data_IF_767688826787
#
_entry.id   IF_767688826787
#
_cell.length_a   1.000
_cell.length_b   1.000
_cell.length_c   1.000
_cell.angle_alpha   90.00
_cell.angle_beta   90.00
_cell.angle_gamma   90.00
#
_symmetry.space_group_name_H-M   'P 1'
#
loop_
_entity.id
_entity.type
_entity.pdbx_description
1 polymer ?
#
# COMPACT_ATOMS: atom_id res chain seq x y z
N UNK A 1 -30.87 20.52 16.94
CA UNK A 1 -30.23 21.70 17.73
C UNK A 1 -28.62 21.88 16.47
N UNK A 2 -28.67 22.96 15.36
CA UNK A 2 -27.91 22.93 14.75
C UNK A 2 -26.50 24.00 15.38
N UNK A 3 -25.21 23.28 15.61
CA UNK A 3 -24.14 24.03 16.48
C UNK A 3 -23.52 24.69 16.00
N UNK A 4 -23.54 26.03 16.45
CA UNK A 4 -22.57 27.53 15.22
C UNK A 4 -20.98 27.01 14.92
N UNK A 5 -20.13 26.23 16.02
CA UNK A 5 -19.12 25.85 15.45
C UNK A 5 -18.55 24.21 16.04
N UNK A 6 -19.33 23.56 14.78
CA UNK A 6 -19.32 22.03 15.06
C UNK A 6 -17.68 21.26 15.51
N UNK A 7 -16.91 22.14 14.96
CA UNK A 7 -14.75 22.05 15.10
C UNK A 7 -15.13 21.87 16.52
N UNK A 8 -15.30 23.03 16.88
CA UNK A 8 -14.71 23.19 18.55
C UNK A 8 -15.58 22.20 19.32
N UNK A 9 -16.70 21.83 19.21
CA UNK A 9 -17.22 20.90 20.09
C UNK A 9 -16.85 18.99 19.67
N UNK A 10 -16.39 19.19 18.55
CA UNK A 10 -15.83 17.59 18.30
C UNK A 10 -14.37 17.85 18.56
N UNK A 11 -13.08 18.91 18.64
CA UNK A 11 -12.11 18.89 19.73
C UNK A 11 -12.33 18.62 21.04
N UNK A 12 -13.14 19.50 21.72
CA UNK A 12 -13.70 19.10 23.13
C UNK A 12 -14.08 17.94 23.47
N UNK A 13 -15.05 17.02 22.99
CA UNK A 13 -15.46 15.48 23.20
C UNK A 13 -14.42 14.90 22.79
N UNK A 14 -13.23 14.95 21.68
CA UNK A 14 -12.23 14.25 21.27
C UNK A 14 -11.17 14.11 22.60
N UNK A 15 -11.23 15.15 23.38
CA UNK A 15 -9.79 15.94 24.39
C UNK A 15 -10.83 14.91 25.47
N UNK A 16 -11.96 15.05 25.86
CA UNK A 16 -12.29 15.03 26.81
C UNK A 16 -12.38 13.10 26.76
N UNK A 17 -12.35 12.56 25.85
CA UNK A 17 -12.60 11.38 26.00
C UNK A 17 -11.54 10.61 26.39
N UNK A 18 -10.15 11.30 25.29
CA UNK A 18 -8.86 10.81 25.51
C UNK A 18 -8.46 10.78 27.05
N UNK A 19 -8.59 11.88 27.42
CA UNK A 19 -8.55 12.03 29.10
C UNK A 19 -9.17 11.58 29.87
N UNK A 20 -10.39 10.71 29.60
CA UNK A 20 -11.09 9.75 30.38
C UNK A 20 -10.76 8.30 30.08
N UNK A 21 -10.29 8.10 28.83
CA UNK A 21 -9.48 6.68 28.87
C UNK A 21 -7.82 6.58 29.01
N UNK A 22 -7.07 7.92 29.50
CA UNK A 22 -6.03 8.24 29.83
C UNK A 22 -6.11 7.90 31.38
N UNK A 23 -7.32 8.24 32.38
CA UNK A 23 -7.50 8.13 33.69
C UNK A 23 -7.76 6.90 33.74
N UNK A 24 -8.67 6.60 33.00
CA UNK A 24 -9.56 5.20 33.22
C UNK A 24 -8.46 3.76 33.20
N UNK A 25 -7.30 3.94 32.66
CA UNK A 25 -5.82 3.06 32.13
C UNK A 25 -5.29 3.06 33.29
N UNK A 26 -6.01 2.35 34.39
CA UNK A 26 -4.87 1.82 35.21
C UNK A 26 -3.76 1.11 34.73
N UNK A 27 -2.50 1.28 35.14
CA UNK A 27 -1.64 0.16 34.25
C UNK A 27 -1.55 -0.94 35.16
N UNK A 28 -1.18 -2.01 34.66
CA UNK A 28 -1.48 -2.99 35.50
C UNK A 28 0.14 -3.37 36.32
N UNK A 29 0.28 -3.35 37.49
CA UNK A 29 1.71 -3.27 38.13
C UNK A 29 2.13 -4.60 38.36
N UNK A 30 3.15 -5.16 36.83
CA UNK A 30 3.94 -6.29 36.67
C UNK A 30 4.35 -6.52 38.61
N UNK A 31 3.99 -7.05 39.11
CA UNK A 31 5.05 -7.91 40.10
C UNK A 31 5.98 -8.85 39.39
N UNK A 32 7.29 -8.93 39.26
CA UNK A 32 8.47 -9.76 39.22
C UNK A 32 8.39 -10.57 40.39
N UNK A 33 7.96 -11.42 40.48
CA UNK A 33 8.46 -12.67 41.59
C UNK A 33 9.58 -12.85 41.39
N UNK A 34 10.20 -12.77 42.78
CA UNK A 34 11.34 -13.49 42.53
C UNK A 34 11.88 -14.85 42.24
N UNK A 35 12.56 -15.29 41.11
CA UNK A 35 12.61 -16.78 40.93
C UNK A 35 13.93 -17.89 41.80
N UNK A 36 13.11 -18.57 42.05
CA UNK A 36 13.71 -19.64 42.82
C UNK A 36 14.76 -19.96 41.55
N UNK A 37 15.81 -20.68 42.36
CA UNK A 37 17.02 -20.84 41.26
C UNK A 37 16.96 -22.74 40.89
N UNK A 38 16.94 -22.89 40.13
CA UNK A 38 16.81 -24.05 39.03
C UNK A 38 18.40 -24.68 38.95
N UNK A 39 18.21 -25.92 38.88
CA UNK A 39 19.84 -26.19 38.78
C UNK A 39 20.72 -25.84 37.34
N UNK A 40 21.75 -26.13 37.47
CA UNK A 40 23.02 -25.78 36.15
C UNK A 40 22.43 -26.70 34.95
N UNK A 41 22.07 -26.19 33.77
CA UNK A 41 22.42 -27.10 32.70
C UNK A 41 23.83 -26.61 32.07
N UNK A 42 24.29 -27.73 31.83
CA UNK A 42 25.53 -27.54 31.42
C UNK A 42 25.41 -27.30 29.74
N UNK A 43 26.33 -25.96 29.36
CA UNK A 43 26.42 -25.24 28.04
C UNK A 43 26.75 -26.21 27.31
N UNK A 44 27.24 -26.60 26.18
CA UNK A 44 28.21 -27.18 24.87
C UNK A 44 28.39 -25.96 24.82
N UNK A 45 30.11 -26.36 24.96
CA UNK A 45 31.03 -25.18 23.97
C UNK A 45 30.72 -24.42 22.62
N UNK A 46 31.54 -23.20 22.58
CA UNK A 46 31.23 -22.40 21.47
C UNK A 46 32.03 -23.02 20.24
N UNK A 47 32.80 -24.68 20.01
CA UNK A 47 33.12 -24.77 18.64
C UNK A 47 31.78 -25.84 18.33
N UNK A 48 30.43 -25.78 19.09
CA UNK A 48 29.19 -26.35 17.99
C UNK A 48 28.35 -26.15 17.52
N UNK A 49 28.45 -24.26 17.78
CA UNK A 49 27.80 -23.65 17.50
C UNK A 49 28.31 -23.04 15.95
N UNK A 50 29.39 -23.73 16.02
CA UNK A 50 29.93 -23.27 14.28
C UNK A 50 30.00 -24.24 12.68
N UNK A 51 29.58 -25.57 14.07
CA UNK A 51 29.97 -26.92 12.56
C UNK A 51 28.10 -26.85 12.32
N UNK A 52 27.38 -26.50 13.09
CA UNK A 52 25.97 -26.55 12.69
C UNK A 52 25.50 -25.65 11.45
N UNK A 53 26.13 -24.30 11.27
CA UNK A 53 25.98 -23.42 10.10
C UNK A 53 26.95 -24.24 8.73
N UNK A 54 27.93 -24.80 9.40
CA UNK A 54 28.73 -25.17 8.11
C UNK A 54 28.01 -26.29 7.11
N UNK A 55 27.48 -27.20 8.17
CA UNK A 55 26.52 -28.20 7.62
C UNK A 55 25.31 -27.74 7.01
N UNK A 56 24.39 -27.02 7.50
CA UNK A 56 23.46 -26.60 6.94
C UNK A 56 23.34 -25.70 5.75
N UNK A 57 24.92 -25.18 4.95
CA UNK A 57 25.15 -24.34 4.49
C UNK A 57 25.88 -25.61 3.02
N UNK A 58 26.49 -26.75 3.28
CA UNK A 58 26.58 -27.69 2.44
C UNK A 58 25.56 -28.41 2.09
N UNK A 59 24.39 -28.68 2.83
CA UNK A 59 22.97 -29.27 2.80
C UNK A 59 22.40 -28.09 1.84
N UNK A 60 22.38 -27.19 2.10
CA UNK A 60 21.95 -26.42 0.62
C UNK A 60 22.55 -26.17 -0.90
N UNK A 61 23.60 -25.74 -0.55
CA UNK A 61 24.65 -26.64 -1.85
C UNK A 61 24.30 -27.66 -2.84
N UNK A 62 24.38 -28.71 -1.69
CA UNK A 62 24.27 -30.17 -2.70
C UNK A 62 22.38 -30.28 -2.81
N UNK A 63 21.57 -29.36 -2.31
CA UNK A 63 20.07 -29.87 -2.37
C UNK A 63 20.21 -29.34 -4.27
N UNK A 64 20.92 -28.35 -4.86
CA UNK A 64 21.06 -28.23 -6.45
C UNK A 64 21.88 -28.90 -6.84
N UNK A 65 22.54 -30.45 -6.18
CA UNK A 65 22.63 -31.38 -7.64
C UNK A 65 22.04 -32.67 -7.79
N UNK A 66 20.85 -32.83 -7.25
CA UNK A 66 20.17 -34.16 -7.80
C UNK A 66 18.92 -33.27 -8.50
N UNK A 67 19.10 -33.36 -9.85
CA UNK A 67 18.23 -33.32 -10.81
C UNK A 67 18.59 -31.73 -11.57
N UNK A 68 19.40 -31.86 -12.05
CA UNK A 68 19.06 -30.93 -13.48
C UNK A 68 17.88 -31.90 -14.76
N UNK A 69 17.20 -31.41 -14.76
CA UNK A 69 16.29 -31.67 -15.84
C UNK A 69 16.53 -29.90 -16.24
N UNK A 70 17.35 -29.82 -17.48
CA UNK A 70 17.41 -28.82 -18.40
C UNK A 70 16.07 -28.17 -18.71
N UNK A 71 15.45 -26.84 -18.19
CA UNK A 71 14.83 -26.25 -18.93
C UNK A 71 15.46 -25.44 -19.96
N UNK A 72 14.78 -26.16 -20.80
CA UNK A 72 15.45 -25.16 -22.18
C UNK A 72 14.85 -23.68 -22.37
N UNK A 73 15.49 -23.03 -21.40
CA UNK A 73 15.37 -21.18 -21.42
C UNK A 73 15.63 -20.72 -23.09
N UNK A 74 14.51 -20.54 -23.60
CA UNK A 74 14.25 -20.16 -25.48
C UNK A 74 15.60 -19.35 -25.33
N UNK A 75 16.98 -19.49 -26.18
CA UNK A 75 17.63 -18.48 -26.67
C UNK A 75 17.22 -18.07 -28.19
N UNK A 76 17.25 -16.71 -28.01
CA UNK A 76 17.06 -15.84 -29.48
C UNK A 76 17.82 -16.04 -30.32
N UNK A 77 17.44 -16.41 -31.25
CA UNK A 77 18.47 -16.30 -32.56
C UNK A 77 19.36 -14.24 -32.60
N UNK A 78 20.53 -14.83 -33.02
CA UNK A 78 21.50 -13.46 -33.20
C UNK A 78 20.79 -12.48 -34.47
N UNK A 79 20.44 -11.27 -34.03
CA UNK A 79 20.13 -10.38 -34.48
C UNK A 79 20.91 -10.20 -35.99
N UNK A 80 19.86 -9.80 -37.23
CA UNK A 80 20.17 -9.73 -38.49
C UNK A 80 20.12 -8.33 -38.43
N UNK A 81 21.42 -7.76 -38.26
CA UNK A 81 21.18 -6.19 -39.25
C UNK A 81 20.34 -5.47 -39.81
N UNK A 82 19.22 -4.97 -39.66
CA UNK A 82 18.78 -3.90 -40.53
C UNK A 82 19.31 -2.89 -41.52
N UNK A 83 19.51 -2.89 -42.07
CA UNK A 83 20.29 -1.81 -43.31
C UNK A 83 19.22 -0.63 -42.52
N UNK A 84 20.37 0.55 -41.96
CA UNK A 84 20.11 1.66 -41.87
C UNK A 84 19.56 2.56 -43.02
N UNK A 85 18.48 3.22 -43.40
CA UNK A 85 18.05 4.12 -44.89
C UNK A 85 18.52 5.62 -44.16
N UNK A 86 18.97 5.90 -44.82
CA UNK A 86 19.69 7.39 -44.14
C UNK A 86 18.18 8.63 -44.51
N UNK A 87 17.95 8.99 -43.36
CA UNK A 87 16.92 10.31 -43.55
C UNK A 87 17.67 11.46 -43.49
N UNK A 88 17.08 12.75 -44.82
CA UNK A 88 17.13 13.28 -45.06
C UNK A 88 17.42 14.71 -43.97
N UNK A 89 18.09 15.93 -44.36
CA UNK A 89 18.35 17.00 -43.49
C UNK A 89 17.13 17.80 -43.10
N UNK A 90 16.52 18.35 -42.54
CA UNK A 90 15.29 19.43 -42.34
C UNK A 90 15.95 21.20 -41.71
N UNK A 91 16.26 21.64 -41.88
CA UNK A 91 16.65 22.87 -41.41
C UNK A 91 15.82 23.40 -40.58
N UNK A 92 16.52 24.12 -39.40
CA UNK A 92 15.73 25.16 -38.52
C UNK A 92 15.25 26.24 -38.57
N UNK A 93 14.12 26.35 -38.86
CA UNK A 93 13.33 27.93 -38.27
C UNK A 93 12.97 28.00 -37.01
N UNK A 94 13.51 29.01 -36.73
CA UNK A 94 13.35 30.32 -35.41
C UNK A 94 12.46 30.89 -35.49
N UNK A 95 11.43 30.84 -34.34
CA UNK A 95 10.42 31.59 -34.27
C UNK A 95 10.32 31.65 -32.59
N UNK A 96 10.85 32.90 -31.78
CA UNK A 96 10.57 33.00 -30.03
C UNK A 96 8.78 33.85 -30.77
N UNK A 97 8.13 33.01 -29.50
CA UNK A 97 7.62 34.59 -28.54
C UNK A 97 7.57 34.82 -27.07
N UNK A 98 7.55 36.25 -27.04
CA UNK A 98 7.17 37.20 -26.06
C UNK A 98 7.37 36.75 -24.51
N UNK A 99 7.62 36.71 -23.65
CA UNK A 99 7.59 37.05 -22.07
C UNK A 99 6.52 38.43 -21.90
N UNK A 100 5.50 37.66 -20.91
CA UNK A 100 4.55 39.15 -20.34
C UNK A 100 4.81 38.57 -18.75
N UNK A 101 5.63 39.42 -18.57
CA UNK A 101 5.56 39.61 -16.87
C UNK A 101 4.14 40.31 -16.38
N UNK A 102 4.13 40.21 -15.16
CA UNK A 102 2.99 40.74 -14.21
C UNK A 102 3.22 40.11 -12.81
N UNK A 103 2.89 41.14 -12.15
CA UNK A 103 3.96 41.44 -10.74
C UNK A 103 3.39 40.49 -9.66
N UNK A 104 4.37 40.07 -8.31
CA UNK A 104 4.02 39.42 -7.45
C UNK A 104 2.50 40.27 -6.21
N UNK A 105 1.98 39.59 -6.13
CA UNK A 105 1.47 39.69 -4.33
C UNK A 105 2.00 39.00 -3.12
N UNK A 106 2.37 39.48 -2.41
CA UNK A 106 2.67 39.11 -1.21
C UNK A 106 1.94 38.29 -0.41
N UNK A 107 2.84 37.30 -0.29
CA UNK A 107 1.95 36.04 0.47
C UNK A 107 2.35 35.41 1.71
N UNK A 108 1.54 35.70 2.71
CA UNK A 108 2.02 35.41 4.21
C UNK A 108 2.13 34.34 4.48
N UNK A 109 3.48 34.02 5.29
CA UNK A 109 4.18 32.45 5.92
C UNK A 109 2.94 31.97 6.59
N UNK A 110 1.98 30.68 5.78
CA UNK A 110 1.29 29.51 6.44
C UNK A 110 1.99 28.42 5.96
N UNK A 111 1.64 27.14 6.75
CA UNK A 111 2.73 26.09 6.39
C UNK A 111 2.42 25.60 4.81
N UNK A 112 4.37 25.33 4.37
CA UNK A 112 4.41 25.02 2.95
C UNK A 112 3.48 24.29 2.58
N UNK A 113 2.56 24.85 1.80
CA UNK A 113 1.75 24.19 1.08
C UNK A 113 1.98 24.01 -0.53
N UNK A 114 2.98 22.91 -0.71
CA UNK A 114 3.15 21.75 -2.11
C UNK A 114 2.11 21.00 -1.85
N UNK A 115 1.20 20.95 -3.17
CA UNK A 115 0.21 19.68 -3.17
C UNK A 115 0.83 18.22 -3.42
N UNK A 116 2.59 18.40 -3.70
CA UNK A 116 3.52 17.13 -4.08
C UNK A 116 4.46 17.16 -2.67
N UNK A 117 4.89 15.87 -2.32
CA UNK A 117 6.22 15.50 -1.19
C UNK A 117 7.50 15.60 -2.14
N UNK A 118 8.49 16.71 -1.80
CA UNK A 118 9.90 16.48 -2.40
C UNK A 118 9.98 15.50 -2.38
N UNK A 119 11.07 15.19 -3.64
CA UNK A 119 11.67 13.66 -3.57
C UNK A 119 12.69 13.25 -2.26
N UNK A 120 12.34 12.09 -1.73
CA UNK A 120 12.55 11.92 -0.77
C UNK A 120 13.95 10.81 -0.87
N UNK A 121 14.79 10.97 -0.32
CA UNK A 121 15.78 9.25 -0.34
C UNK A 121 15.56 8.40 0.98
N UNK A 122 14.79 7.20 0.65
CA UNK A 122 14.60 5.82 1.33
C UNK A 122 16.06 5.69 2.47
N UNK A 123 16.07 5.41 3.04
CA UNK A 123 17.29 5.69 3.90
C UNK A 123 17.11 3.72 5.01
N UNK A 124 15.71 3.42 5.16
CA UNK A 124 15.53 1.66 5.18
C UNK A 124 14.18 1.20 5.84
N UNK A 125 14.08 0.31 6.40
CA UNK A 125 12.81 0.19 7.15
C UNK A 125 12.87 0.16 8.96
N UNK A 126 11.65 0.11 9.20
CA UNK A 126 11.54 -0.44 10.93
C UNK A 126 10.49 -1.11 11.02
N UNK A 127 10.42 -1.84 11.83
CA UNK A 127 9.46 -3.02 12.17
C UNK A 127 8.38 -3.51 10.65
N UNK A 128 9.26 -3.70 10.08
CA UNK A 128 8.71 -4.27 8.73
C UNK A 128 7.42 -3.53 8.24
N UNK A 129 6.69 -2.47 8.67
CA UNK A 129 6.11 -0.98 8.41
C UNK A 129 5.85 -0.35 8.42
N UNK A 130 7.02 0.50 8.54
CA UNK A 130 7.52 1.91 8.24
C UNK A 130 8.56 2.03 7.75
N UNK A 131 8.48 2.74 6.62
CA UNK A 131 9.80 3.36 5.89
C UNK A 131 10.42 4.75 6.39
N UNK A 132 11.02 4.56 6.17
CA UNK A 132 12.23 5.88 6.86
C UNK A 132 12.85 6.48 5.57
N UNK A 133 12.10 8.17 5.19
CA UNK A 133 13.32 8.64 4.18
C UNK A 133 13.50 10.01 4.80
N UNK A 134 14.53 10.47 3.96
CA UNK A 134 15.16 11.89 4.52
C UNK A 134 15.00 12.85 3.06
N UNK A 135 14.27 14.04 3.55
CA UNK A 135 14.69 14.97 2.77
C UNK A 135 14.21 16.10 2.56
N UNK A 136 14.06 17.78 1.96
CA UNK A 136 14.70 18.73 2.05
C UNK A 136 13.91 19.27 3.51
N UNK A 137 12.78 18.91 3.95
CA UNK A 137 12.32 19.48 4.66
C UNK A 137 12.23 18.81 6.08
N UNK A 138 13.32 17.62 6.17
CA UNK A 138 13.55 16.57 7.27
C UNK A 138 13.73 15.31 7.65
N UNK A 139 13.04 14.50 8.52
CA UNK A 139 12.43 12.98 8.10
C UNK A 139 11.32 12.46 7.79
N UNK A 140 11.09 11.74 7.48
CA UNK A 140 9.77 11.41 6.61
C UNK A 140 9.59 9.52 7.14
N UNK A 141 8.42 9.31 8.17
CA UNK A 141 8.30 7.89 8.54
C UNK A 141 7.21 7.84 7.82
N UNK A 142 7.07 6.96 7.17
CA UNK A 142 5.99 6.43 5.94
C UNK A 142 5.39 5.45 6.41
N UNK A 143 4.21 5.12 6.98
CA UNK A 143 3.42 4.09 7.13
C UNK A 143 3.02 3.30 5.53
N UNK A 144 3.97 2.05 5.12
CA UNK A 144 4.01 1.46 4.00
C UNK A 144 2.98 0.78 3.61
N UNK A 145 1.88 0.24 4.59
CA UNK A 145 0.52 -0.36 4.01
C UNK A 145 -0.34 0.87 4.12
N UNK A 146 -0.69 2.12 4.45
CA UNK A 146 -1.66 3.53 3.89
C UNK A 146 -0.97 3.82 2.94
N UNK A 147 0.70 4.16 2.42
CA UNK A 147 0.98 4.46 1.48
C UNK A 147 0.40 3.75 0.13
N UNK A 148 0.26 2.11 0.69
CA UNK A 148 -0.05 1.72 -0.74
C UNK A 148 -1.30 1.42 -1.01
N UNK A 149 -1.99 1.80 -0.12
CA UNK A 149 -3.64 1.74 -0.39
C UNK A 149 -3.98 3.58 -0.93
N UNK A 150 -3.22 4.30 -0.68
CA UNK A 150 -3.14 5.51 -1.62
C UNK A 150 -2.98 5.41 -3.03
N UNK A 151 -2.06 4.91 -3.06
CA UNK A 151 -1.44 4.79 -4.34
C UNK A 151 -2.27 4.02 -5.15
N UNK A 152 -2.90 2.96 -4.69
CA UNK A 152 -3.16 1.77 -5.68
C UNK A 152 -5.07 2.70 -5.70
N UNK A 153 -5.23 3.47 -5.01
CA UNK A 153 -6.98 4.15 -4.71
C UNK A 153 -6.32 5.19 -6.19
N UNK A 154 -5.47 6.02 -5.72
CA UNK A 154 -5.09 7.02 -7.16
C UNK A 154 -5.44 6.43 -8.60
N UNK A 155 -4.50 5.35 -8.41
CA UNK A 155 -4.30 4.69 -9.68
C UNK A 155 -5.80 4.12 -10.49
N UNK A 156 -6.55 3.25 -9.89
CA UNK A 156 -7.97 3.02 -9.78
C UNK A 156 -8.67 4.46 -10.27
N UNK A 157 -8.87 5.00 -9.50
CA UNK A 157 -9.00 6.82 -9.73
C UNK A 157 -8.73 7.53 -11.38
N UNK A 158 -7.75 7.27 -11.43
CA UNK A 158 -7.42 7.24 -12.93
C UNK A 158 -7.52 6.50 -13.91
N UNK A 159 -7.34 5.51 -14.10
CA UNK A 159 -8.26 4.29 -14.73
C UNK A 159 -10.05 4.37 -14.83
N UNK A 160 -10.46 4.48 -14.18
CA UNK A 160 -11.96 5.54 -14.12
C UNK A 160 -12.04 6.30 -15.26
N UNK A 161 -11.50 7.69 -14.90
CA UNK A 161 -11.57 8.31 -16.07
C UNK A 161 -10.94 7.99 -17.36
N UNK A 162 -10.05 6.95 -17.51
CA UNK A 162 -9.78 6.53 -19.14
C UNK A 162 -10.17 5.40 -19.19
N UNK A 163 -9.18 4.47 -19.92
CA UNK A 163 -9.54 3.16 -20.54
C UNK A 163 -10.49 2.33 -19.74
N UNK A 164 -11.02 2.34 -18.68
CA UNK A 164 -11.33 1.30 -17.15
C UNK A 164 -10.09 0.55 -16.91
N UNK A 165 -10.88 0.40 -15.49
CA UNK A 165 -9.85 -0.44 -14.82
C UNK A 165 -9.46 -1.78 -15.15
N UNK A 166 -7.98 -1.39 -14.84
CA UNK A 166 -7.48 -2.86 -15.35
C UNK A 166 -7.89 -4.17 -14.69
N UNK A 167 -8.10 -4.88 -15.57
CA UNK A 167 -8.35 -6.48 -14.84
C UNK A 167 -7.63 -7.99 -15.74
N UNK A 168 -7.27 -8.87 -14.71
CA UNK A 168 -6.59 -10.14 -15.19
C UNK A 168 -7.68 -11.35 -15.14
N UNK A 169 -8.00 -11.62 -16.63
CA UNK A 169 -8.59 -13.11 -16.55
C UNK A 169 -8.43 -14.05 -15.91
N UNK A 170 -9.26 -15.50 -15.46
CA UNK A 170 -8.84 -16.04 -14.87
C UNK A 170 -8.79 -17.37 -15.79
N UNK A 171 -7.68 -18.23 -15.63
CA UNK A 171 -7.27 -19.49 -16.40
C UNK A 171 -8.42 -20.14 -16.47
N UNK A 172 -9.29 -20.17 -15.26
CA UNK A 172 -10.34 -21.17 -15.28
C UNK A 172 -11.47 -20.33 -14.26
N UNK A 173 -12.65 -19.94 -14.78
CA UNK A 173 -13.36 -19.93 -14.27
C UNK A 173 -13.64 -19.98 -12.60
N UNK A 174 -13.88 -19.30 -11.78
CA UNK A 174 -14.36 -19.51 -10.35
C UNK A 174 -15.16 -19.74 -9.72
N UNK A 175 -15.88 -20.85 -9.81
CA UNK A 175 -16.83 -20.55 -8.78
C UNK A 175 -17.10 -20.33 -7.19
N UNK A 176 -17.90 -19.50 -7.27
CA UNK A 176 -18.10 -18.37 -6.07
C UNK A 176 -19.64 -19.18 -5.54
N UNK A 177 -19.56 -19.74 -4.16
CA UNK A 177 -21.28 -20.18 -3.75
C UNK A 177 -20.98 -19.00 -2.61
N UNK A 178 -22.24 -17.91 -2.34
CA UNK A 178 -22.37 -16.98 -1.82
C UNK A 178 -23.39 -17.08 -0.44
N UNK A 179 -24.22 -17.71 -0.68
CA UNK A 179 -25.25 -18.79 0.43
C UNK A 179 -26.64 -17.80 -0.22
N UNK A 180 -27.52 -18.40 0.28
CA UNK A 180 -28.99 -17.88 -0.19
C UNK A 180 -29.31 -16.32 -0.19
N UNK A 181 -28.62 -15.88 1.59
CA UNK A 181 -28.84 -14.70 1.91
C UNK A 181 -28.17 -13.66 1.29
N UNK A 182 -26.83 -13.92 0.58
CA UNK A 182 -26.55 -12.89 -0.40
C UNK A 182 -26.18 -13.26 -1.63
N UNK A 183 -26.71 -13.80 -2.10
CA UNK A 183 -27.11 -14.32 -3.78
C UNK A 183 -28.05 -13.04 -4.24
N UNK A 184 -29.01 -12.52 -3.25
CA UNK A 184 -29.76 -11.34 -3.70
C UNK A 184 -29.10 -10.14 -3.74
N UNK A 185 -28.08 -9.93 -3.46
CA UNK A 185 -27.36 -8.95 -3.37
C UNK A 185 -26.22 -8.92 -3.77
N UNK A 186 -25.70 -9.97 -4.46
CA UNK A 186 -24.54 -9.97 -5.63
C UNK A 186 -24.78 -9.61 -6.62
N UNK A 187 -26.44 -10.45 -6.95
CA UNK A 187 -26.54 -9.97 -8.44
C UNK A 187 -26.87 -8.90 -8.33
N UNK A 188 -27.60 -8.10 -7.78
CA UNK A 188 -28.15 -6.51 -7.37
C UNK A 188 -26.90 -5.68 -8.17
N UNK A 189 -25.67 -5.86 -7.90
CA UNK A 189 -24.70 -5.35 -7.59
C UNK A 189 -23.17 -5.77 -8.37
N UNK A 190 -24.05 -6.10 -9.49
CA UNK A 190 -22.73 -7.14 -10.78
C UNK A 190 -21.98 -5.89 -11.22
N UNK A 191 -23.27 -5.06 -11.95
CA UNK A 191 -22.67 -3.90 -12.65
C UNK A 191 -21.79 -3.14 -11.76
N UNK A 192 -21.43 -2.56 -10.68
CA UNK A 192 -20.51 -2.14 -9.54
C UNK A 192 -19.47 -2.84 -9.29
N UNK A 193 -19.67 -4.35 -9.09
CA UNK A 193 -18.76 -5.26 -9.50
C UNK A 193 -17.42 -5.52 -10.38
N UNK A 194 -18.33 -5.08 -11.59
CA UNK A 194 -18.10 -5.01 -13.38
C UNK A 194 -16.84 -3.43 -13.20
N UNK A 195 -17.51 -2.25 -12.58
CA UNK A 195 -17.15 -1.34 -12.65
C UNK A 195 -15.76 -1.11 -12.16
N UNK A 196 -15.50 -1.92 -11.05
CA UNK A 196 -14.48 -2.23 -10.44
C UNK A 196 -13.25 -3.26 -10.29
N UNK A 197 -14.23 -3.94 -12.04
CA UNK A 197 -12.84 -5.35 -12.23
C UNK A 197 -13.19 -6.54 -12.44
N UNK A 198 -14.36 -6.58 -11.18
CA UNK A 198 -14.96 -8.36 -11.10
C UNK A 198 -15.92 -8.51 -12.61
N UNK A 199 -15.31 -9.55 -13.31
CA UNK A 199 -16.05 -10.16 -14.01
C UNK A 199 -16.97 -11.44 -13.50
N UNK A 200 -18.48 -11.10 -13.34
CA UNK A 200 -19.41 -12.27 -12.37
C UNK A 200 -20.75 -12.64 -13.29
N UNK A 201 -20.83 -13.70 -13.06
CA UNK A 201 -22.12 -14.05 -13.57
C UNK A 201 -23.04 -15.21 -13.13
N UNK A 202 -24.25 -14.96 -12.94
CA UNK A 202 -25.02 -16.10 -12.50
C UNK A 202 -24.54 -17.04 -12.96
N UNK A 203 -24.56 -18.55 -12.28
CA UNK A 203 -24.61 -19.90 -12.01
C UNK A 203 -25.65 -20.94 -11.81
N UNK A 204 -26.63 -19.97 -11.16
CA UNK A 204 -28.18 -20.58 -10.35
C UNK A 204 -28.29 -20.74 -8.82
N UNK A 205 -29.01 -20.18 -8.34
CA UNK A 205 -28.94 -20.78 -6.98
C UNK A 205 -28.16 -19.19 -6.33
N UNK A 206 -27.55 -19.93 -5.29
CA UNK A 206 -25.97 -18.82 -4.74
C UNK A 206 -24.98 -19.11 -5.30
N UNK A 207 -24.51 -19.48 -6.74
CA UNK A 207 -23.74 -20.01 -6.93
C UNK A 207 -23.20 -18.85 -8.31
N UNK A 208 -22.11 -18.36 -8.81
CA UNK A 208 -21.62 -17.43 -9.59
C UNK A 208 -20.49 -17.96 -10.17
N UNK A 209 -19.78 -17.40 -11.60
CA UNK A 209 -19.09 -17.54 -11.86
C UNK A 209 -17.97 -16.57 -12.34
N UNK A 210 -16.91 -16.38 -11.75
CA UNK A 210 -15.75 -15.51 -11.83
C UNK A 210 -14.89 -15.30 -12.65
N UNK A 211 -15.06 -15.02 -13.73
CA UNK A 211 -13.77 -15.17 -15.17
C UNK A 211 -13.19 -14.24 -15.07
N UNK A 212 -13.00 -12.91 -14.27
CA UNK A 212 -12.31 -11.92 -14.54
C UNK A 212 -12.34 -11.36 -13.45
N UNK A 213 -10.79 -10.70 -12.61
CA UNK A 213 -10.31 -9.98 -10.71
C UNK A 213 -9.36 -8.81 -11.58
N UNK A 214 -10.12 -7.50 -10.60
CA UNK A 214 -9.12 -6.18 -10.96
C UNK A 214 -7.71 -6.93 -10.87
N UNK A 215 -6.76 -6.09 -11.37
CA UNK A 215 -5.42 -6.54 -11.54
C UNK A 215 -4.55 -6.40 -10.94
N UNK A 216 -4.72 -5.27 -9.62
CA UNK A 216 -4.24 -4.79 -8.40
C UNK A 216 -4.46 -6.55 -7.23
N UNK A 217 -5.61 -7.17 -7.76
CA UNK A 217 -5.59 -8.99 -6.41
C UNK A 217 -4.87 -9.82 -7.10
N UNK A 218 -4.20 -9.83 -8.59
CA UNK A 218 -3.28 -10.60 -9.05
C UNK A 218 -2.60 -11.22 -8.34
N UNK A 219 -2.53 -12.97 -8.30
CA UNK A 219 -1.89 -13.28 -7.34
C UNK A 219 -2.66 -13.58 -6.08
N UNK A 220 -3.07 -13.20 -6.02
CA UNK A 220 -4.42 -13.71 -4.49
C UNK A 220 -4.84 -14.80 -4.82
N UNK A 221 -5.17 -14.88 -3.48
CA UNK A 221 -6.64 -15.82 -3.22
C UNK A 221 -8.29 -15.02 -4.12
N UNK A 222 -8.44 -15.15 -5.07
CA UNK A 222 -10.03 -14.33 -5.19
C UNK A 222 -10.79 -14.88 -4.98
N UNK A 223 -11.38 -16.17 -4.63
CA UNK A 223 -12.26 -16.37 -3.94
C UNK A 223 -12.79 -15.98 -2.50
N UNK A 224 -11.35 -15.96 -1.21
CA UNK A 224 -11.69 -15.34 -0.77
C UNK A 224 -11.47 -13.86 -0.41
N UNK A 225 -10.82 -13.44 -1.01
CA UNK A 225 -10.96 -11.71 -1.29
C UNK A 225 -12.41 -11.63 -1.83
N UNK A 226 -12.71 -11.81 -2.63
CA UNK A 226 -14.10 -11.94 -3.18
C UNK A 226 -15.49 -12.02 -2.03
N UNK A 227 -15.40 -13.19 -1.40
CA UNK A 227 -16.20 -13.33 -0.31
C UNK A 227 -16.24 -12.37 0.87
N UNK A 228 -14.27 -11.98 1.13
CA UNK A 228 -14.67 -10.82 2.05
C UNK A 228 -15.38 -9.30 1.55
N UNK A 229 -15.23 -9.16 0.52
CA UNK A 229 -15.69 -7.98 -0.50
C UNK A 229 -17.24 -7.91 -0.25
N UNK A 230 -17.85 -9.88 -0.59
CA UNK A 230 -19.58 -9.50 -0.52
C UNK A 230 -19.60 -9.59 1.31
N UNK A 231 -19.14 -9.70 1.75
CA UNK A 231 -19.51 -9.95 3.24
C UNK A 231 -19.58 -8.46 3.59
N UNK A 232 -18.28 -7.45 3.29
CA UNK A 232 -18.22 -5.93 3.59
C UNK A 232 -19.33 -5.60 2.98
N UNK A 233 -19.84 -5.53 1.61
CA UNK A 233 -21.28 -4.94 0.92
C UNK A 233 -22.07 -4.92 1.87
N UNK A 234 -22.45 -6.06 2.87
CA UNK A 234 -23.73 -6.34 4.11
C UNK A 234 -23.45 -5.20 5.16
N UNK A 235 -22.16 -4.92 5.42
CA UNK A 235 -22.05 -4.69 7.26
C UNK A 235 -21.76 -3.21 6.76
N UNK A 236 -21.47 -2.36 5.32
CA UNK A 236 -21.16 -1.05 5.32
C UNK A 236 -22.63 -0.95 4.92
N UNK A 237 -23.83 -1.14 4.40
CA UNK A 237 -25.45 -0.50 4.01
C UNK A 237 -25.57 0.56 5.04
N UNK A 238 -25.23 1.15 5.98
CA UNK A 238 -25.36 1.86 6.34
C UNK A 238 -24.77 3.39 6.64
N UNK A 239 -23.72 3.46 5.69
CA UNK A 239 -23.29 4.55 5.10
C UNK A 239 -23.81 5.22 4.25
N UNK A 240 -24.43 6.41 4.59
CA UNK A 240 -25.01 7.11 3.90
C UNK A 240 -24.53 7.97 3.02
N UNK A 241 -24.43 8.39 1.93
CA UNK A 241 -23.58 9.18 1.14
C UNK A 241 -22.02 9.04 0.55
N UNK A 242 -21.61 7.63 0.38
CA UNK A 242 -20.63 7.45 -0.20
C UNK A 242 -20.82 6.31 -1.53
N UNK A 243 -20.69 6.61 -2.88
CA UNK A 243 -20.97 6.15 -3.95
C UNK A 243 -20.82 4.69 -3.69
N UNK A 244 -21.66 3.30 -3.83
CA UNK A 244 -21.09 2.20 -3.44
C UNK A 244 -19.85 1.88 -4.72
N UNK A 245 -19.53 2.20 -5.79
CA UNK A 245 -18.34 2.02 -6.48
C UNK A 245 -17.13 2.78 -5.39
N UNK A 246 -17.01 3.76 -4.98
CA UNK A 246 -16.08 4.05 -4.11
C UNK A 246 -15.97 3.36 -2.95
N UNK A 247 -16.97 2.41 -2.61
CA UNK A 247 -16.62 1.77 -1.40
C UNK A 247 -16.12 0.43 -1.50
N UNK A 248 -16.83 -0.15 -2.84
CA UNK A 248 -15.76 -1.55 -3.67
C UNK A 248 -14.30 -1.11 -3.86
N UNK A 249 -14.03 -0.04 -4.41
CA UNK A 249 -12.69 0.12 -4.48
C UNK A 249 -11.62 0.51 -2.80
N UNK A 250 -12.20 1.02 -2.26
CA UNK A 250 -11.71 1.13 -0.74
C UNK A 250 -11.10 -0.61 -0.50
N UNK A 251 -12.42 -1.19 -0.62
CA UNK A 251 -12.41 -2.61 -0.04
C UNK A 251 -11.29 -3.21 -1.00
N UNK A 252 -11.23 -3.18 -2.28
CA UNK A 252 -10.68 -3.98 -2.64
C UNK A 252 -8.92 -3.12 -2.80
N UNK A 253 -8.49 -2.35 -2.95
CA UNK A 253 -7.32 -1.71 -2.73
C UNK A 253 -7.15 -1.97 -1.21
N UNK A 254 -7.81 -2.17 -0.13
CA UNK A 254 -7.77 -2.69 1.23
C UNK A 254 -6.84 -3.92 1.27
N UNK A 255 -7.40 -4.84 0.34
CA UNK A 255 -6.91 -6.24 0.24
C UNK A 255 -6.08 -6.42 -0.71
N UNK A 256 -5.72 -5.50 -1.80
CA UNK A 256 -4.50 -5.32 -2.50
C UNK A 256 -3.14 -4.94 -2.05
N UNK A 257 -3.27 -4.21 -0.65
CA UNK A 257 -2.14 -3.47 -0.57
C UNK A 257 -1.36 -4.67 0.51
N UNK A 258 -0.13 -3.82 0.75
CA UNK A 258 1.04 -4.53 1.25
C UNK A 258 0.46 -4.98 2.47
N UNK A 259 0.85 -6.10 3.71
CA UNK A 259 -0.08 -6.63 4.39
C UNK A 259 1.08 -6.05 5.82
N UNK A 260 0.96 -5.55 6.46
CA UNK A 260 1.36 -5.28 7.66
C UNK A 260 2.37 -6.27 8.07
N UNK A 261 3.67 -6.24 8.29
CA UNK A 261 4.89 -6.65 8.72
C UNK A 261 5.85 -7.38 7.29
N UNK A 262 5.39 -6.96 6.09
CA UNK A 262 6.38 -7.34 5.15
C UNK A 262 7.80 -6.29 5.21
N UNK A 263 8.20 -7.35 5.19
CA UNK A 263 9.84 -6.68 5.01
C UNK A 263 10.04 -6.27 3.31
N UNK A 264 10.20 -5.51 3.14
CA UNK A 264 10.58 -4.79 1.70
C UNK A 264 12.07 -4.50 1.25
N UNK A 265 12.53 -5.09 0.06
CA UNK A 265 13.68 -5.17 -0.30
C UNK A 265 13.94 -3.51 -1.02
N UNK A 266 15.07 -2.74 -0.51
CA UNK A 266 15.51 -1.40 -1.30
C UNK A 266 14.82 -0.59 -2.48
N UNK A 267 14.61 -1.80 -3.90
CA UNK A 267 14.53 -1.39 -4.43
C UNK A 267 12.35 -0.98 -4.47
N UNK A 268 12.11 -2.33 -3.73
CA UNK A 268 10.62 -2.53 -3.67
C UNK A 268 9.94 -1.05 -2.76
N UNK A 269 10.94 -0.58 -1.54
CA UNK A 269 11.03 0.55 -0.87
C UNK A 269 10.94 2.22 -1.82
N UNK A 270 12.08 2.35 -2.66
CA UNK A 270 12.57 3.34 -3.25
C UNK A 270 11.25 3.30 -4.31
N UNK A 271 10.76 2.55 -4.88
CA UNK A 271 9.50 2.43 -5.79
C UNK A 271 8.33 2.70 -5.32
N UNK A 272 8.11 2.00 -4.10
CA UNK A 272 7.01 2.27 -3.28
C UNK A 272 6.97 4.29 -2.78
N UNK A 273 7.89 4.68 -2.23
CA UNK A 273 8.13 5.90 -2.46
C UNK A 273 7.92 7.21 -3.22
N UNK A 274 8.20 6.50 -4.08
CA UNK A 274 8.35 7.01 -5.83
C UNK A 274 6.87 7.58 -6.47
N UNK A 275 6.47 6.27 -5.81
CA UNK A 275 4.72 5.95 -6.28
C UNK A 275 3.34 7.21 -5.73
N UNK A 276 4.09 6.97 -4.17
CA UNK A 276 3.44 7.94 -3.50
C UNK A 276 3.86 9.76 -3.54
N UNK A 277 5.30 9.35 -4.00
CA UNK A 277 5.22 11.27 -4.21
C UNK A 277 4.69 11.50 -5.70
N UNK A 278 4.10 10.63 -6.48
CA UNK A 278 3.43 11.09 -7.47
C UNK A 278 1.72 11.30 -7.28
N UNK A 279 1.50 10.79 -6.12
CA UNK A 279 -0.09 10.83 -5.69
C UNK A 279 -0.18 12.51 -5.61
N UNK A 280 -1.74 12.77 -5.94
CA UNK A 280 -2.22 14.09 -5.86
C UNK A 280 -2.40 14.39 -4.16
N UNK A 281 -2.71 13.47 -3.70
CA UNK A 281 -2.90 13.65 -1.98
C UNK A 281 -2.06 12.64 -0.87
N UNK A 282 -0.76 12.59 -1.09
CA UNK A 282 0.50 11.30 -0.92
C UNK A 282 0.05 11.20 0.70
N UNK A 283 -0.74 12.42 1.22
CA UNK A 283 -0.47 12.60 2.62
C UNK A 283 -1.21 11.98 3.87
N UNK A 284 -2.51 11.42 3.02
CA UNK A 284 -3.69 10.86 3.84
C UNK A 284 -4.26 9.73 2.86
N UNK A 285 -4.30 8.44 3.46
CA UNK A 285 -5.23 7.50 2.87
C UNK A 285 -6.23 6.81 2.46
N UNK A 286 -6.93 6.51 1.79
CA UNK A 286 -7.98 6.73 1.14
C UNK A 286 -9.18 6.28 2.93
N UNK A 287 -8.60 5.69 3.66
CA UNK A 287 -9.68 5.76 5.09
C UNK A 287 -9.43 7.01 5.89
N UNK A 288 -8.86 7.65 5.55
CA UNK A 288 -8.52 9.62 6.33
C UNK A 288 -7.33 8.93 7.10
N UNK A 289 -6.88 7.73 7.72
CA UNK A 289 -5.31 8.04 8.08
C UNK A 289 -3.96 8.27 8.10
N UNK A 290 -3.59 9.66 8.38
CA UNK A 290 -2.26 9.80 7.93
C UNK A 290 -1.27 8.31 7.27
N UNK A 291 -0.54 8.45 6.19
CA UNK A 291 0.05 7.88 5.42
C UNK A 291 1.82 8.48 5.95
N UNK A 292 1.69 9.33 6.41
CA UNK A 292 3.45 9.33 7.10
C UNK A 292 3.37 10.45 7.61
N UNK A 293 4.20 10.62 8.83
CA UNK A 293 5.18 11.73 9.72
C UNK A 293 6.08 12.56 9.55
N UNK A 294 5.91 13.27 9.34
CA UNK A 294 7.14 14.25 9.14
C UNK A 294 7.80 15.05 10.52
N UNK A 295 9.20 14.66 10.63
CA UNK A 295 10.02 15.13 11.45
C UNK A 295 10.90 16.59 11.05
N UNK A 296 10.72 17.63 11.23
CA UNK A 296 11.65 18.65 10.63
C UNK A 296 13.05 18.55 11.43
N UNK A 297 14.01 19.10 10.88
CA UNK A 297 15.02 19.17 11.16
C UNK A 297 15.26 20.03 12.76
N UNK A 298 14.70 20.92 12.92
CA UNK A 298 14.60 22.06 13.51
C UNK A 298 13.79 21.25 14.88
N UNK A 299 12.96 20.19 14.75
CA UNK A 299 12.30 19.03 15.71
C UNK A 299 13.26 18.20 16.06
N UNK A 300 14.15 17.79 15.35
CA UNK A 300 15.22 16.57 15.43
C UNK A 300 15.80 17.02 16.73
N UNK A 301 16.69 18.54 16.13
CA UNK A 301 17.68 19.67 16.78
C UNK A 301 17.38 19.06 18.55
N UNK A 302 15.85 19.96 18.35
CA UNK A 302 15.74 20.27 19.68
C UNK A 302 15.09 18.81 20.69
N UNK A 303 14.88 17.89 19.82
CA UNK A 303 14.81 16.38 20.70
C UNK A 303 16.30 15.98 21.16
N UNK A 304 17.19 16.49 20.45
CA UNK A 304 18.69 15.85 20.50
C UNK A 304 19.37 17.23 22.07
N UNK A 305 18.24 18.24 22.35
CA UNK A 305 18.63 19.23 23.15
C UNK A 305 20.10 20.36 22.78
N UNK A 306 20.12 19.98 21.30
CA UNK A 306 20.92 20.70 20.40
C UNK A 306 19.65 21.62 19.58
N UNK A 307 19.99 22.68 20.64
CA UNK A 307 19.58 24.49 19.92
C UNK A 307 19.17 25.00 21.05
#
# INVERSE_FOLDING_TARGET
MRFQDARRIFSAVQKAVRQAIVQSTSAPHLSLGTPTPAPPAQEPGAQERLSGWAARRDQILQAGAHGQQALDLYTPPPETEVPLVPRAPVSPTSALPEAVEHPAPSRTMGPSGGQGLPPLRVVGQVGATYIVAEGPEGLYLIDQHAAHERIMYEKFMAQRHGSGVARQGLLDPLTLHVGDALAGLVAQHLDELAAVGFEIEPFGGDAFLVRSVPSVLAGQDAARVLEEIVHGLVEERDLVGEELEARLVKMVCKRASIKAGQVLSDIEMKELVRQLEACQSPRTCPHGRPTMIQLSSGELERAFKRT
#
